data_IF_059755329300
#
_entry.id   IF_059755329300
#
_cell.length_a   1.000
_cell.length_b   1.000
_cell.length_c   1.000
_cell.angle_alpha   90.00
_cell.angle_beta   90.00
_cell.angle_gamma   90.00
#
_symmetry.space_group_name_H-M   'P 1'
#
loop_
_entity.id
_entity.type
_entity.pdbx_description
1 polymer ?
#
# COMPACT_ATOMS: atom_id res chain seq x y z
N UNK A 1 13.18 2.00 -4.19
CA UNK A 1 13.91 1.53 -5.38
C UNK A 1 14.59 0.32 -5.20
N UNK A 2 14.46 -0.10 -4.28
CA UNK A 2 15.08 -1.32 -3.46
C UNK A 2 14.15 -2.25 -3.80
N UNK A 3 12.59 -2.05 -3.51
CA UNK A 3 12.05 -3.21 -3.26
C UNK A 3 12.23 -3.68 -5.18
N UNK A 4 11.80 -2.99 -5.90
CA UNK A 4 11.81 -2.89 -7.06
C UNK A 4 13.14 -4.09 -7.86
N UNK A 5 14.09 -3.93 -7.16
CA UNK A 5 15.81 -4.17 -7.79
C UNK A 5 15.70 -5.81 -6.86
N UNK A 6 14.88 -5.95 -5.87
CA UNK A 6 14.92 -7.08 -4.92
C UNK A 6 14.16 -8.12 -5.51
N UNK A 7 12.79 -7.63 -6.15
CA UNK A 7 11.74 -8.53 -6.60
C UNK A 7 12.43 -8.91 -8.30
N UNK A 8 13.03 -7.91 -9.02
CA UNK A 8 13.84 -7.91 -10.39
C UNK A 8 14.82 -8.70 -9.94
N UNK A 9 15.88 -9.16 -9.10
CA UNK A 9 17.06 -10.13 -8.75
C UNK A 9 16.61 -11.37 -8.27
N UNK A 10 15.62 -11.24 -8.18
CA UNK A 10 14.77 -12.40 -7.19
C UNK A 10 13.67 -13.55 -8.50
N UNK A 11 12.71 -12.53 -9.07
CA UNK A 11 11.94 -12.81 -10.46
C UNK A 11 12.54 -12.88 -11.53
N UNK A 12 13.51 -12.41 -12.21
CA UNK A 12 13.63 -11.95 -13.16
C UNK A 12 12.61 -11.70 -14.41
N UNK A 13 12.58 -13.61 -14.59
CA UNK A 13 12.01 -13.67 -15.60
C UNK A 13 10.81 -13.86 -16.01
N UNK A 14 9.93 -13.98 -14.50
CA UNK A 14 8.55 -14.07 -14.86
C UNK A 14 7.72 -12.21 -14.75
N UNK A 15 8.80 -11.58 -13.77
CA UNK A 15 8.66 -9.98 -13.62
C UNK A 15 9.20 -8.95 -15.41
N UNK A 16 9.92 -10.18 -16.18
CA UNK A 16 10.18 -9.20 -17.75
C UNK A 16 8.91 -10.12 -18.56
N UNK A 17 8.24 -11.55 -18.32
CA UNK A 17 7.32 -11.95 -19.43
C UNK A 17 5.96 -11.31 -18.69
N UNK A 18 5.67 -10.94 -17.89
CA UNK A 18 4.46 -10.00 -17.04
C UNK A 18 4.06 -8.32 -17.82
N UNK A 19 5.59 -8.18 -17.69
CA UNK A 19 5.82 -6.83 -17.94
C UNK A 19 5.57 -6.61 -19.75
N UNK A 20 6.26 -7.94 -20.44
CA UNK A 20 6.03 -7.53 -22.02
C UNK A 20 4.68 -8.23 -22.11
N UNK A 21 3.92 -8.58 -21.56
CA UNK A 21 2.66 -9.35 -21.53
C UNK A 21 1.75 -7.95 -21.16
N UNK A 22 1.84 -7.16 -20.14
CA UNK A 22 1.29 -5.86 -20.33
C UNK A 22 1.53 -4.71 -20.79
N UNK A 23 2.71 -4.28 -21.60
CA UNK A 23 2.81 -3.64 -22.89
C UNK A 23 2.30 -4.37 -24.22
N UNK A 24 1.83 -5.64 -24.37
CA UNK A 24 1.21 -6.12 -25.53
C UNK A 24 0.00 -5.86 -25.28
N UNK A 25 -0.57 -5.96 -23.84
CA UNK A 25 -2.16 -5.26 -23.65
C UNK A 25 -1.95 -3.93 -23.92
N UNK A 26 -1.06 -3.46 -23.67
CA UNK A 26 -1.82 -1.84 -23.95
C UNK A 26 -1.24 -1.86 -25.29
N UNK A 27 -0.61 -1.77 -26.01
CA UNK A 27 -0.85 -1.94 -27.95
C UNK A 27 -1.86 -2.53 -28.55
N UNK A 28 -2.42 -3.70 -27.76
CA UNK A 28 -3.45 -4.71 -28.48
C UNK A 28 -4.51 -3.36 -28.08
N UNK A 29 -4.99 -3.01 -27.10
CA UNK A 29 -5.76 -1.43 -26.86
C UNK A 29 -6.24 -0.54 -27.89
N UNK A 30 -4.95 0.11 -27.96
CA UNK A 30 -4.48 1.08 -28.73
C UNK A 30 -4.83 0.48 -30.68
N UNK A 31 -3.92 -0.38 -30.48
CA UNK A 31 -4.76 -1.13 -31.84
C UNK A 31 -6.34 -1.52 -31.92
N UNK A 32 -7.03 -1.81 -31.03
CA UNK A 32 -8.35 -1.13 -31.28
C UNK A 32 -8.87 -0.26 -31.43
N UNK A 33 -8.26 0.97 -30.76
CA UNK A 33 -8.90 2.27 -31.17
C UNK A 33 -8.64 2.79 -32.53
N UNK A 34 -7.17 2.11 -33.01
CA UNK A 34 -7.07 2.40 -34.50
C UNK A 34 -7.79 1.92 -35.62
N UNK A 35 -7.88 0.78 -35.48
CA UNK A 35 -9.19 -0.38 -35.81
C UNK A 35 -10.45 0.26 -35.76
N UNK A 36 -11.14 1.17 -34.89
CA UNK A 36 -12.35 1.90 -34.56
C UNK A 36 -12.18 2.90 -35.79
N UNK A 37 -11.27 3.62 -35.83
CA UNK A 37 -10.81 4.78 -36.60
C UNK A 37 -10.90 4.60 -37.85
N UNK A 38 -10.24 3.74 -38.32
CA UNK A 38 -9.78 2.83 -39.70
C UNK A 38 -11.33 2.67 -40.23
N UNK A 39 -11.92 1.23 -39.37
CA UNK A 39 -12.38 -0.04 -40.18
C UNK A 39 -14.20 0.81 -39.93
N UNK A 40 -14.64 1.32 -39.01
CA UNK A 40 -16.00 1.71 -38.31
C UNK A 40 -16.01 3.44 -38.73
N UNK A 41 -15.09 4.44 -39.10
CA UNK A 41 -15.12 5.73 -39.34
C UNK A 41 -15.10 6.50 -40.09
N UNK A 42 -13.97 5.45 -41.22
CA UNK A 42 -13.57 5.93 -42.46
C UNK A 42 -14.34 5.03 -43.44
N UNK A 43 -14.56 3.54 -43.40
CA UNK A 43 -15.02 3.06 -44.45
C UNK A 43 -16.45 2.65 -44.34
N UNK A 44 -16.89 2.44 -45.88
CA UNK A 44 -18.27 2.38 -46.47
C UNK A 44 -17.55 1.20 -46.98
N UNK A 45 -17.55 -0.04 -46.07
CA UNK A 45 -17.65 -1.64 -46.19
C UNK A 45 -18.71 -2.38 -45.70
N UNK A 46 -18.90 -4.05 -46.44
CA UNK A 46 -20.00 -5.06 -45.86
C UNK A 46 -19.41 -4.34 -44.16
N UNK A 47 -20.76 -4.53 -43.38
CA UNK A 47 -20.81 -4.35 -41.95
C UNK A 47 -20.36 -5.72 -41.82
N UNK A 48 -20.49 -6.77 -42.11
CA UNK A 48 -20.34 -8.08 -40.84
C UNK A 48 -18.92 -8.93 -40.80
N UNK A 49 -18.12 -8.65 -41.97
CA UNK A 49 -16.49 -8.96 -41.37
C UNK A 49 -16.11 -8.14 -40.87
N UNK A 50 -16.40 -6.69 -40.83
CA UNK A 50 -15.65 -5.73 -39.72
C UNK A 50 -16.27 -5.96 -38.16
N UNK A 51 -17.59 -6.41 -38.35
CA UNK A 51 -18.00 -6.57 -36.67
C UNK A 51 -17.32 -7.83 -36.14
N UNK A 52 -16.78 -8.74 -37.06
CA UNK A 52 -16.76 -10.25 -37.30
C UNK A 52 -14.94 -9.88 -36.52
N UNK A 53 -14.13 -9.03 -37.14
CA UNK A 53 -12.48 -8.35 -36.82
C UNK A 53 -12.38 -7.69 -35.35
N UNK A 54 -13.95 -7.00 -35.38
CA UNK A 54 -13.67 -6.24 -34.05
C UNK A 54 -13.98 -6.89 -32.71
N UNK A 55 -15.05 -7.77 -32.98
CA UNK A 55 -15.80 -9.22 -31.97
C UNK A 55 -13.74 -9.43 -31.44
N UNK A 56 -13.25 -10.25 -32.35
CA UNK A 56 -11.91 -10.83 -32.59
C UNK A 56 -10.98 -10.08 -31.77
N UNK A 57 -10.83 -8.88 -31.87
CA UNK A 57 -9.93 -8.06 -31.17
C UNK A 57 -10.10 -7.99 -30.22
N UNK A 58 -11.23 -7.15 -29.62
CA UNK A 58 -11.91 -7.49 -28.40
C UNK A 58 -11.72 -8.56 -27.38
N UNK A 59 -11.97 -9.44 -27.91
CA UNK A 59 -11.74 -10.64 -27.18
C UNK A 59 -10.25 -11.40 -26.89
N UNK A 60 -9.30 -11.11 -28.10
CA UNK A 60 -7.68 -11.13 -28.07
C UNK A 60 -7.53 -9.68 -26.37
N UNK A 61 -7.81 -8.61 -26.62
CA UNK A 61 -7.58 -7.98 -26.03
C UNK A 61 -7.86 -7.89 -24.25
N UNK A 62 -9.53 -8.39 -24.55
CA UNK A 62 -9.28 -9.44 -22.74
C UNK A 62 -9.09 -10.30 -22.56
N UNK A 63 -8.74 -11.22 -23.34
CA UNK A 63 -7.61 -12.60 -22.52
C UNK A 63 -6.04 -12.23 -22.61
N UNK A 64 -5.56 -11.13 -23.61
CA UNK A 64 -4.53 -10.33 -23.23
C UNK A 64 -4.34 -9.92 -21.79
N UNK A 65 -5.01 -8.87 -21.62
CA UNK A 65 -5.38 -8.06 -20.55
C UNK A 65 -5.59 -8.84 -19.31
N UNK A 66 -6.60 -9.65 -19.38
CA UNK A 66 -6.90 -10.62 -18.13
C UNK A 66 -5.62 -11.70 -17.71
N UNK A 67 -4.96 -12.27 -18.63
CA UNK A 67 -3.97 -13.05 -18.23
C UNK A 67 -2.53 -12.32 -17.69
N UNK A 68 -2.19 -10.97 -18.37
CA UNK A 68 -1.42 -10.07 -17.54
C UNK A 68 -2.10 -9.84 -16.26
N UNK A 69 -2.67 -9.53 -15.60
CA UNK A 69 -3.48 -9.07 -14.17
C UNK A 69 -3.52 -10.27 -13.63
N UNK A 70 -3.77 -11.31 -13.77
CA UNK A 70 -3.91 -12.54 -12.90
C UNK A 70 -2.62 -13.00 -13.02
N UNK A 71 -1.48 -12.88 -13.97
CA UNK A 71 -0.29 -13.33 -13.73
C UNK A 71 0.83 -12.74 -12.94
N UNK A 72 0.20 -10.99 -12.91
CA UNK A 72 1.50 -10.22 -11.91
C UNK A 72 0.42 -10.15 -10.85
N UNK A 73 -0.80 -10.85 -10.26
CA UNK A 73 -1.15 -10.74 -8.92
C UNK A 73 -1.02 -11.68 -8.43
N UNK A 74 -0.66 -13.01 -8.83
CA UNK A 74 -0.19 -14.35 -8.77
C UNK A 74 1.06 -14.38 -8.17
N UNK A 75 1.78 -13.48 -8.95
CA UNK A 75 3.65 -13.21 -8.81
C UNK A 75 3.47 -12.31 -7.51
N UNK A 76 2.45 -11.34 -7.04
CA UNK A 76 2.95 -10.46 -6.10
C UNK A 76 2.53 -11.44 -4.90
N UNK A 77 1.65 -12.17 -4.90
CA UNK A 77 1.34 -13.07 -4.00
C UNK A 77 1.99 -14.17 -3.48
N UNK A 78 2.73 -14.59 -4.41
CA UNK A 78 3.50 -15.35 -4.22
C UNK A 78 5.28 -15.05 -3.63
N UNK A 79 5.36 -13.77 -4.13
CA UNK A 79 5.99 -13.01 -3.32
C UNK A 79 6.19 -12.84 -1.60
N UNK A 80 4.83 -12.35 -1.85
CA UNK A 80 4.74 -12.04 -0.44
C UNK A 80 4.57 -13.10 0.44
N UNK A 81 4.16 -13.99 0.24
CA UNK A 81 4.03 -15.57 0.91
C UNK A 81 5.41 -15.40 1.37
N UNK A 82 6.74 -16.16 0.19
CA UNK A 82 8.10 -15.86 0.35
C UNK A 82 9.05 -14.65 1.41
N UNK A 83 8.38 -13.71 1.04
CA UNK A 83 8.70 -12.82 2.33
C UNK A 83 8.09 -12.79 3.11
N UNK A 84 7.01 -13.56 3.40
CA UNK A 84 6.52 -13.34 5.33
C UNK A 84 7.50 -14.54 5.88
N UNK A 85 7.65 -15.59 4.93
CA UNK A 85 8.31 -16.83 5.47
C UNK A 85 9.80 -16.62 6.08
N UNK A 86 10.68 -15.59 5.14
CA UNK A 86 12.02 -15.52 5.00
C UNK A 86 11.87 -14.45 6.51
N UNK A 87 10.84 -13.16 6.51
CA UNK A 87 11.10 -12.34 7.62
C UNK A 87 10.76 -13.47 9.12
N UNK A 88 9.81 -14.50 8.71
CA UNK A 88 9.32 -15.45 10.02
C UNK A 88 10.55 -16.44 10.42
N UNK A 89 11.49 -16.64 9.91
CA UNK A 89 12.48 -17.22 9.60
C UNK A 89 13.91 -16.22 9.88
N UNK A 90 13.98 -15.24 9.82
CA UNK A 90 14.97 -14.59 10.50
C UNK A 90 14.74 -13.72 11.75
N UNK A 91 13.12 -13.70 12.26
CA UNK A 91 12.76 -13.62 13.58
C UNK A 91 13.37 -14.83 14.46
N UNK A 92 12.95 -15.97 14.03
CA UNK A 92 13.42 -17.52 14.96
C UNK A 92 15.01 -17.57 14.58
N UNK A 93 15.53 -16.97 13.69
CA UNK A 93 17.16 -16.75 13.71
C UNK A 93 17.71 -15.60 14.41
N UNK A 94 16.92 -14.74 14.96
CA UNK A 94 17.21 -13.45 15.74
C UNK A 94 17.59 -13.76 17.36
N UNK A 95 18.46 -13.46 18.16
CA UNK A 95 18.67 -13.55 19.24
C UNK A 95 17.51 -12.86 20.20
N UNK A 96 17.18 -13.84 21.42
CA UNK A 96 16.56 -13.06 22.04
C UNK A 96 16.27 -11.84 22.33
N UNK A 97 17.76 -11.63 23.24
CA UNK A 97 18.40 -10.27 23.62
C UNK A 97 17.81 -9.20 22.56
N UNK A 98 18.09 -8.80 21.41
CA UNK A 98 17.80 -8.52 20.49
C UNK A 98 16.43 -8.16 20.11
N UNK A 99 15.47 -9.71 19.73
CA UNK A 99 13.98 -9.58 19.97
C UNK A 99 13.58 -8.66 21.15
N UNK A 100 13.83 -8.72 22.20
CA UNK A 100 13.69 -7.67 23.57
C UNK A 100 13.70 -6.32 23.73
N UNK A 101 15.18 -6.41 22.69
CA UNK A 101 15.23 -4.84 22.29
C UNK A 101 14.16 -4.16 21.47
N UNK A 102 13.93 -4.69 20.35
CA UNK A 102 13.23 -4.07 19.12
C UNK A 102 11.63 -3.99 19.61
N UNK A 103 11.37 -5.22 21.10
CA UNK A 103 10.11 -5.16 21.34
C UNK A 103 8.87 -5.88 20.58
N UNK A 104 7.66 -6.15 21.16
CA UNK A 104 6.90 -6.88 19.93
C UNK A 104 5.71 -5.96 19.40
N UNK A 105 5.47 -4.83 19.57
CA UNK A 105 5.16 -4.03 18.82
C UNK A 105 5.42 -3.75 17.53
N UNK A 106 6.65 -3.48 17.20
CA UNK A 106 7.63 -3.23 15.75
C UNK A 106 7.31 -4.45 15.10
N UNK A 107 7.74 -5.69 16.05
CA UNK A 107 7.48 -7.14 15.17
C UNK A 107 6.41 -7.07 14.34
N UNK A 108 5.26 -7.31 15.39
CA UNK A 108 3.66 -7.43 15.05
C UNK A 108 3.34 -6.32 13.52
N UNK A 109 3.70 -5.42 13.86
CA UNK A 109 3.28 -4.48 12.72
C UNK A 109 4.36 -4.62 11.44
N UNK A 110 5.25 -5.10 11.43
CA UNK A 110 5.98 -5.61 10.55
C UNK A 110 5.84 -6.74 9.90
N UNK A 111 5.15 -7.75 10.92
CA UNK A 111 4.11 -9.02 10.55
C UNK A 111 3.19 -9.13 9.35
N UNK A 112 2.51 -7.88 9.81
CA UNK A 112 0.85 -7.39 9.69
C UNK A 112 0.68 -6.57 8.64
N UNK A 113 0.84 -5.15 9.75
CA UNK A 113 0.58 -3.78 8.51
C UNK A 113 1.65 -3.64 7.37
N UNK A 114 2.93 -3.86 7.77
CA UNK A 114 3.89 -3.31 6.47
C UNK A 114 4.33 -4.74 5.42
N UNK A 115 3.90 -5.77 5.87
CA UNK A 115 3.58 -6.53 4.43
C UNK A 115 2.26 -6.53 4.02
N UNK A 116 1.49 -5.96 4.47
CA UNK A 116 -0.04 -5.37 3.84
C UNK A 116 0.17 -4.22 2.85
N UNK A 117 1.08 -3.44 3.31
CA UNK A 117 1.26 -2.16 2.61
C UNK A 117 1.76 -2.83 1.17
N UNK A 118 3.10 -3.66 1.40
CA UNK A 118 3.86 -4.28 0.17
C UNK A 118 3.03 -5.19 -0.43
N UNK A 119 2.22 -5.89 0.10
CA UNK A 119 1.10 -6.43 -1.03
C UNK A 119 -0.04 -5.74 -1.51
N UNK A 120 -0.16 -4.68 -1.01
CA UNK A 120 -1.18 -3.98 -1.96
C UNK A 120 -0.47 -2.96 -2.97
N UNK A 121 0.56 -2.54 -2.84
CA UNK A 121 1.71 -2.17 -3.68
C UNK A 121 2.19 -3.20 -5.35
N UNK A 122 2.54 -4.30 -4.50
CA UNK A 122 2.22 -5.30 -5.76
C UNK A 122 0.83 -5.83 -6.87
N UNK A 123 0.20 -5.55 -5.93
CA UNK A 123 -1.46 -6.00 -6.61
C UNK A 123 -1.19 -4.52 -7.69
N UNK A 124 -0.79 -3.50 -7.21
CA UNK A 124 -1.51 -2.28 -8.12
C UNK A 124 -0.51 -1.90 -9.10
N UNK A 125 0.48 -2.32 -9.11
CA UNK A 125 1.75 -2.25 -10.04
C UNK A 125 1.20 -2.50 -11.26
N UNK A 126 0.54 -3.44 -11.78
CA UNK A 126 0.00 -3.63 -12.95
C UNK A 126 -0.59 -2.14 -13.35
N UNK A 127 -1.70 -1.82 -12.53
CA UNK A 127 -2.11 -0.86 -12.80
C UNK A 127 -1.51 0.18 -13.47
N UNK A 128 -0.48 0.72 -13.03
CA UNK A 128 0.94 1.62 -12.92
C UNK A 128 1.40 1.40 -14.56
N UNK A 129 2.02 0.36 -14.19
CA UNK A 129 2.70 0.03 -15.84
C UNK A 129 1.66 0.09 -16.85
N UNK A 130 0.47 -0.89 -16.98
CA UNK A 130 -0.69 -0.33 -17.80
C UNK A 130 -0.84 1.05 -18.52
N UNK A 131 -1.23 2.15 -16.97
CA UNK A 131 -1.74 3.40 -17.47
C UNK A 131 -0.45 4.06 -18.09
N UNK A 132 0.84 3.73 -17.90
CA UNK A 132 1.73 4.04 -18.37
C UNK A 132 1.78 4.16 -19.83
N UNK A 133 2.30 2.69 -20.32
CA UNK A 133 2.27 2.74 -21.04
C UNK A 133 1.02 2.98 -22.43
N UNK A 134 0.14 2.70 -22.49
CA UNK A 134 -1.01 2.95 -22.72
C UNK A 134 -1.47 5.03 -22.63
N UNK A 135 -1.01 5.78 -21.51
CA UNK A 135 -0.76 7.03 -21.85
C UNK A 135 0.65 7.49 -23.05
N UNK A 136 1.65 6.59 -22.81
CA UNK A 136 2.74 7.13 -23.70
C UNK A 136 2.11 6.77 -25.20
N UNK A 137 1.92 5.23 -25.23
CA UNK A 137 1.19 4.95 -26.72
C UNK A 137 0.28 5.46 -27.34
N UNK A 138 -0.69 6.19 -26.41
CA UNK A 138 -2.01 7.16 -26.73
C UNK A 138 -1.14 8.39 -27.00
N UNK A 139 -0.47 9.01 -26.40
CA UNK A 139 0.12 10.36 -26.68
C UNK A 139 0.93 10.46 -28.28
N UNK A 140 1.23 9.48 -28.57
CA UNK A 140 2.50 8.93 -30.05
C UNK A 140 1.34 8.60 -31.00
N UNK A 141 0.70 8.13 -30.75
CA UNK A 141 -1.03 7.83 -31.60
C UNK A 141 -1.47 9.02 -31.87
N UNK A 142 -2.04 9.59 -31.06
CA UNK A 142 -3.09 11.18 -31.25
C UNK A 142 -1.78 12.22 -31.99
N UNK A 143 -0.71 12.12 -31.53
CA UNK A 143 0.48 12.75 -31.85
C UNK A 143 0.60 12.57 -33.46
N UNK A 144 0.81 11.91 -33.78
CA UNK A 144 0.60 11.09 -35.60
C UNK A 144 -0.61 11.54 -36.49
N UNK A 145 -1.49 11.72 -35.22
CA UNK A 145 -3.00 12.34 -36.26
C UNK A 145 -3.31 13.49 -36.38
N UNK A 146 -2.50 14.19 -35.56
CA UNK A 146 -2.93 15.84 -35.04
C UNK A 146 -2.00 16.47 -33.82
N UNK A 147 -0.92 16.69 -34.11
CA UNK A 147 -0.44 17.57 -33.61
C UNK A 147 -0.56 18.72 -32.62
N UNK A 148 -1.61 19.46 -33.31
CA UNK A 148 -1.99 20.62 -32.68
C UNK A 148 -3.07 20.52 -31.48
N UNK A 149 -4.08 20.00 -32.51
CA UNK A 149 -4.96 18.90 -31.05
C UNK A 149 -4.84 18.07 -30.05
N UNK A 150 -3.53 17.69 -30.00
CA UNK A 150 -2.56 16.83 -28.79
C UNK A 150 -2.10 17.94 -28.66
N UNK A 151 -1.93 19.29 -28.59
CA UNK A 151 -0.81 20.36 -27.76
C UNK A 151 -2.14 20.77 -26.76
N UNK A 152 -3.33 20.99 -26.91
CA UNK A 152 -4.23 21.81 -26.71
C UNK A 152 -4.75 20.65 -25.33
N UNK A 153 -5.46 19.58 -26.08
CA UNK A 153 -5.95 18.33 -25.15
C UNK A 153 -4.71 18.18 -24.32
N UNK A 154 -3.19 17.99 -24.42
CA UNK A 154 -2.73 17.57 -23.41
C UNK A 154 -2.39 19.08 -22.31
N UNK A 155 -2.10 20.24 -22.55
CA UNK A 155 -2.46 21.26 -21.48
C UNK A 155 -3.99 20.87 -21.18
N UNK A 156 -4.94 20.97 -21.80
CA UNK A 156 -6.56 20.83 -20.97
C UNK A 156 -6.56 19.33 -19.62
N UNK A 157 -5.69 18.44 -20.13
CA UNK A 157 -5.70 17.31 -19.19
C UNK A 157 -4.50 17.91 -18.30
N UNK A 158 -3.48 18.62 -18.52
CA UNK A 158 -2.64 18.55 -17.59
C UNK A 158 -3.19 19.89 -16.59
N UNK A 159 -3.76 21.09 -16.41
CA UNK A 159 -4.89 21.27 -16.22
C UNK A 159 -5.66 20.60 -15.44
N UNK A 160 -6.64 20.19 -15.77
CA UNK A 160 -7.18 19.17 -14.93
C UNK A 160 -6.95 17.98 -13.68
N UNK A 161 -5.43 17.34 -13.88
CA UNK A 161 -4.82 16.75 -13.29
C UNK A 161 -4.43 17.50 -12.28
N UNK A 162 -3.49 19.27 -12.43
CA UNK A 162 -2.86 19.57 -11.59
C UNK A 162 -4.30 19.86 -10.62
N UNK A 163 -5.49 20.41 -11.02
CA UNK A 163 -6.44 20.81 -9.90
C UNK A 163 -6.87 20.14 -9.32
N UNK A 164 -6.80 18.50 -10.01
CA UNK A 164 -7.42 17.21 -9.39
C UNK A 164 -6.41 17.23 -7.83
N UNK A 165 -5.23 16.89 -8.59
CA UNK A 165 -3.67 16.92 -7.71
C UNK A 165 -4.09 17.89 -6.42
N UNK A 166 -4.16 19.19 -6.36
CA UNK A 166 -4.43 20.15 -5.58
C UNK A 166 -5.95 19.67 -4.76
N UNK A 167 -6.99 19.14 -5.26
CA UNK A 167 -8.39 19.20 -4.21
C UNK A 167 -7.40 17.65 -3.48
N UNK A 168 -6.89 16.58 -4.20
CA UNK A 168 -6.61 15.18 -3.35
C UNK A 168 -5.51 15.78 -2.47
N UNK A 169 -4.74 16.60 -2.55
CA UNK A 169 -3.62 16.80 -1.80
C UNK A 169 -4.84 17.21 0.15
N UNK A 170 -5.58 18.25 -0.46
CA UNK A 170 -6.26 18.45 0.63
C UNK A 170 -6.96 17.21 1.37
N UNK A 171 -7.66 16.19 0.85
CA UNK A 171 -8.23 15.42 1.41
C UNK A 171 -7.29 14.42 2.03
N UNK A 172 -5.84 13.92 1.87
CA UNK A 172 -4.90 13.79 2.75
C UNK A 172 -4.90 14.34 3.84
N UNK A 173 -4.20 15.46 3.54
CA UNK A 173 -4.56 16.78 4.96
C UNK A 173 -5.42 16.22 5.68
N UNK A 174 -6.56 16.07 5.42
CA UNK A 174 -8.07 16.29 6.43
C UNK A 174 -8.27 14.60 6.82
N UNK A 175 -7.45 13.32 6.01
CA UNK A 175 -7.36 12.17 6.23
C UNK A 175 -6.32 12.09 7.70
N UNK A 176 -5.63 12.62 7.66
CA UNK A 176 -4.14 12.91 8.62
C UNK A 176 -5.05 13.13 10.12
N UNK A 177 -5.29 14.57 9.93
CA UNK A 177 -6.52 14.77 11.33
C UNK A 177 -7.41 14.03 11.61
N UNK A 178 -8.26 13.19 10.63
CA UNK A 178 -8.76 12.26 10.86
C UNK A 178 -8.52 11.00 11.64
N UNK A 179 -7.39 10.94 11.47
CA UNK A 179 -6.56 9.50 12.30
C UNK A 179 -6.30 9.63 13.50
N UNK A 180 -6.18 11.23 13.61
CA UNK A 180 -5.47 11.74 15.10
C UNK A 180 -6.69 12.16 16.09
N UNK A 181 -7.83 12.35 15.52
CA UNK A 181 -9.11 12.26 16.14
C UNK A 181 -9.54 10.60 16.28
N UNK A 182 -9.48 9.71 15.72
CA UNK A 182 -9.72 8.56 15.57
C UNK A 182 -8.94 7.52 16.63
N UNK A 183 -7.70 8.14 16.81
CA UNK A 183 -6.61 7.47 18.07
C UNK A 183 -7.29 8.27 19.51
N UNK A 184 -7.19 9.50 19.21
CA UNK A 184 -8.33 10.13 20.64
C UNK A 184 -9.71 9.10 21.06
N UNK A 185 -10.73 8.65 20.02
CA UNK A 185 -12.07 8.32 20.04
C UNK A 185 -11.43 6.95 20.53
N UNK A 186 -10.43 5.94 20.25
CA UNK A 186 -9.92 4.84 20.47
C UNK A 186 -9.48 4.72 22.02
N UNK A 187 -8.73 5.37 22.35
CA UNK A 187 -8.30 6.13 23.79
C UNK A 187 -9.65 6.61 24.56
N UNK A 188 -10.53 6.72 23.99
CA UNK A 188 -11.62 7.17 24.70
C UNK A 188 -12.47 5.96 25.01
N UNK A 189 -12.82 4.89 24.11
CA UNK A 189 -13.51 3.45 24.29
C UNK A 189 -12.95 2.87 24.64
N UNK A 190 -11.32 2.75 25.25
CA UNK A 190 -10.38 1.78 25.83
C UNK A 190 -11.06 2.33 27.59
N UNK A 191 -10.67 3.84 27.67
CA UNK A 191 -10.81 4.00 29.16
C UNK A 191 -12.42 4.01 29.73
N UNK A 192 -13.72 4.01 28.93
CA UNK A 192 -14.97 3.55 28.89
C UNK A 192 -15.19 2.10 29.55
N UNK A 193 -14.54 1.71 28.63
CA UNK A 193 -14.71 -0.28 28.88
C UNK A 193 -13.88 -0.23 29.89
N UNK A 194 -12.79 -0.08 30.19
CA UNK A 194 -12.10 -0.45 31.65
C UNK A 194 -12.93 0.16 32.60
N UNK A 195 -12.97 1.22 32.94
CA UNK A 195 -13.66 2.20 34.01
C UNK A 195 -15.02 1.83 34.12
N UNK A 196 -15.67 0.97 33.15
CA UNK A 196 -17.38 0.82 32.82
C UNK A 196 -18.12 0.42 34.32
N UNK A 197 -17.19 -0.29 35.11
CA UNK A 197 -17.70 -0.80 36.40
C UNK A 197 -18.03 1.02 37.94
N UNK A 198 -17.15 1.73 37.35
CA UNK A 198 -16.57 3.14 38.29
C UNK A 198 -18.06 4.07 37.74
N UNK A 199 -17.72 3.78 36.15
CA UNK A 199 -18.83 4.91 35.29
C UNK A 199 -20.15 4.20 36.11
N UNK A 200 -20.55 2.99 35.96
CA UNK A 200 -21.94 2.87 36.46
C UNK A 200 -21.76 2.91 37.86
N UNK A 201 -21.39 3.43 38.80
CA UNK A 201 -21.23 3.95 40.11
C UNK A 201 -21.73 5.38 40.11
N UNK A 202 -20.76 5.82 39.19
CA UNK A 202 -20.60 7.29 39.56
C UNK A 202 -21.27 7.59 37.85
N UNK A 203 -22.30 9.05 38.48
CA UNK A 203 -23.52 9.22 36.79
C UNK A 203 -22.97 10.31 36.61
N UNK A 204 -22.19 11.13 37.20
CA UNK A 204 -21.95 12.40 37.22
C UNK A 204 -20.63 12.56 36.18
N UNK A 205 -19.85 11.45 36.70
CA UNK A 205 -18.49 11.16 35.94
C UNK A 205 -18.46 10.52 34.83
N UNK A 206 -19.46 9.76 34.10
CA UNK A 206 -20.14 9.42 33.04
C UNK A 206 -20.61 10.22 32.48
N UNK A 207 -21.40 11.08 32.81
CA UNK A 207 -21.81 11.97 31.89
C UNK A 207 -20.30 13.27 31.81
N UNK A 208 -19.91 13.65 32.25
CA UNK A 208 -18.82 14.24 32.27
C UNK A 208 -17.69 13.63 30.95
N UNK A 209 -17.47 12.17 31.05
CA UNK A 209 -16.70 11.66 30.02
C UNK A 209 -17.38 11.21 28.48
N UNK A 210 -18.34 11.04 29.00
CA UNK A 210 -19.94 11.20 27.10
C UNK A 210 -19.59 12.44 26.83
N UNK A 211 -20.22 13.78 27.50
CA UNK A 211 -20.06 14.88 26.92
C UNK A 211 -18.71 15.74 26.65
N UNK A 212 -17.45 15.71 27.35
CA UNK A 212 -16.96 16.52 27.23
C UNK A 212 -15.87 15.91 26.59
N UNK A 213 -15.57 14.72 26.31
CA UNK A 213 -14.45 13.80 25.67
C UNK A 213 -14.56 13.16 24.62
N UNK A 214 -15.59 12.36 24.76
CA UNK A 214 -16.05 11.59 23.54
C UNK A 214 -16.88 12.55 22.64
N UNK A 215 -17.60 13.15 23.18
CA UNK A 215 -19.08 13.87 22.08
C UNK A 215 -17.30 15.05 21.49
N UNK A 216 -16.93 15.52 22.06
CA UNK A 216 -15.40 16.29 21.26
C UNK A 216 -15.05 16.04 20.64
N UNK A 217 -14.38 14.70 21.07
CA UNK A 217 -13.88 14.28 19.86
C UNK A 217 -14.42 13.18 18.88
N UNK A 218 -14.97 13.01 18.64
CA UNK A 218 -16.56 12.55 17.82
C UNK A 218 -17.05 14.02 16.89
N UNK A 219 -16.96 14.57 17.10
CA UNK A 219 -17.29 16.23 16.41
C UNK A 219 -16.18 16.24 15.35
N UNK A 220 -15.37 16.36 16.27
CA UNK A 220 -13.86 16.73 15.30
C UNK A 220 -13.84 15.51 14.28
N UNK A 221 -13.62 14.32 14.79
CA UNK A 221 -14.06 13.26 13.44
C UNK A 221 -14.60 13.09 12.84
N UNK A 222 -15.99 13.83 12.70
CA UNK A 222 -17.24 13.80 12.13
C UNK A 222 -16.51 15.15 11.35
N UNK A 223 -16.09 15.81 11.71
CA UNK A 223 -15.91 17.01 10.36
C UNK A 223 -14.96 16.94 9.63
N UNK A 224 -13.86 16.01 10.25
CA UNK A 224 -12.64 16.06 9.66
C UNK A 224 -13.38 15.33 8.46
N UNK A 225 -13.52 13.99 8.49
CA UNK A 225 -14.14 12.82 7.17
C UNK A 225 -15.12 13.72 6.78
N UNK A 226 -15.59 14.15 6.99
CA UNK A 226 -16.87 14.55 6.53
C UNK A 226 -15.87 16.02 5.19
N UNK A 227 -15.04 16.87 5.39
CA UNK A 227 -14.31 17.39 4.69
C UNK A 227 -13.43 17.01 3.77
N UNK A 228 -12.87 15.85 4.24
CA UNK A 228 -12.00 14.67 3.32
C UNK A 228 -13.13 13.96 2.29
N UNK A 229 -14.16 13.71 2.47
CA UNK A 229 -15.50 13.36 1.47
C UNK A 229 -15.67 14.01 0.44
N UNK A 230 -15.63 15.78 1.25
CA UNK A 230 -16.15 16.63 0.10
C UNK A 230 -15.18 17.12 -0.76
N UNK A 231 -13.82 16.94 -0.50
CA UNK A 231 -12.84 17.12 -0.98
C UNK A 231 -12.08 16.09 -1.89
N UNK A 232 -12.52 14.51 -1.54
CA UNK A 232 -12.61 13.92 -2.61
C UNK A 232 -13.46 13.74 -3.90
N UNK A 233 -14.85 13.70 -3.17
CA UNK A 233 -16.04 13.87 -4.01
C UNK A 233 -15.93 15.09 -5.02
N UNK A 234 -15.37 16.37 -4.65
CA UNK A 234 -14.92 16.99 -5.48
C UNK A 234 -13.84 17.07 -6.58
N UNK A 235 -13.05 16.18 -6.42
CA UNK A 235 -12.06 16.12 -7.41
C UNK A 235 -12.10 14.84 -8.25
N UNK A 236 -13.46 13.98 -7.44
CA UNK A 236 -13.95 12.86 -8.56
C UNK A 236 -14.99 13.96 -9.81
N UNK A 237 -15.61 14.74 -9.26
CA UNK A 237 -16.57 15.57 -10.38
C UNK A 237 -15.81 16.28 -11.02
N UNK A 238 -14.58 17.13 -10.07
CA UNK A 238 -13.93 17.87 -11.32
C UNK A 238 -13.25 17.08 -12.32
N UNK A 239 -12.14 15.52 -12.31
CA UNK A 239 -12.01 14.78 -13.10
C UNK A 239 -13.15 14.57 -14.35
N UNK A 240 -14.19 14.18 -14.04
CA UNK A 240 -14.99 13.37 -14.91
C UNK A 240 -15.82 14.84 -15.59
N UNK A 241 -16.39 15.80 -15.04
CA UNK A 241 -17.08 17.01 -15.95
C UNK A 241 -15.73 17.87 -17.26
N UNK A 242 -14.41 17.50 -16.09
CA UNK A 242 -13.27 18.07 -17.46
C UNK A 242 -13.09 17.41 -18.46
N UNK A 243 -12.88 15.83 -18.41
CA UNK A 243 -12.85 15.03 -19.18
C UNK A 243 -13.73 14.99 -20.72
N UNK A 244 -15.12 15.22 -19.81
CA UNK A 244 -16.29 15.31 -20.83
C UNK A 244 -15.82 16.95 -22.05
N UNK A 245 -15.61 17.84 -20.64
CA UNK A 245 -15.33 18.80 -21.33
C UNK A 245 -13.82 18.87 -22.24
N UNK A 246 -12.99 18.15 -22.51
CA UNK A 246 -12.09 17.92 -23.05
C UNK A 246 -13.05 17.32 -24.66
N UNK A 247 -13.73 16.49 -24.39
CA UNK A 247 -13.97 15.80 -25.78
C UNK A 247 -14.76 16.72 -26.08
N UNK A 248 -15.32 17.82 -25.67
CA UNK A 248 -16.37 18.97 -25.95
C UNK A 248 -15.74 20.39 -26.98
N UNK A 249 -14.63 20.05 -26.24
CA UNK A 249 -13.14 20.88 -26.82
C UNK A 249 -12.95 20.47 -27.77
N UNK A 250 -12.10 19.18 -27.69
CA UNK A 250 -11.70 18.53 -29.21
C UNK A 250 -12.85 18.69 -30.64
N UNK A 251 -14.35 18.54 -30.20
CA UNK A 251 -15.18 18.52 -31.72
C UNK A 251 -14.91 20.09 -32.21
N UNK A 252 -14.89 20.85 -30.80
CA UNK A 252 -15.15 22.36 -31.36
C UNK A 252 -13.83 23.16 -32.21
N UNK A 253 -12.67 22.56 -31.55
CA UNK A 253 -11.51 23.07 -32.03
C UNK A 253 -11.42 22.32 -33.83
N UNK A 254 -12.07 20.81 -33.98
CA UNK A 254 -12.00 20.12 -35.21
C UNK A 254 -12.64 20.45 -35.78
N UNK A 255 -14.01 21.02 -35.86
CA UNK A 255 -15.11 21.13 -36.72
C UNK A 255 -15.19 22.88 -36.94
N UNK A 256 -15.18 23.64 -35.49
CA UNK A 256 -15.63 24.93 -35.47
C UNK A 256 -13.86 25.48 -36.16
N UNK A 257 -12.90 25.35 -36.04
CA UNK A 257 -11.63 25.73 -36.38
C UNK A 257 -11.33 25.57 -37.55
N UNK A 258 -11.38 24.29 -38.15
CA UNK A 258 -10.98 23.45 -38.61
C UNK A 258 -9.58 22.86 -38.93
N UNK A 259 -9.41 22.52 -37.76
CA UNK A 259 -7.75 21.67 -37.89
C UNK A 259 -7.67 20.72 -37.64
N UNK A 260 -8.71 19.88 -37.58
CA UNK A 260 -8.61 18.56 -38.00
C UNK A 260 -9.90 17.88 -38.31
N UNK A 261 -10.55 16.90 -39.33
CA UNK A 261 -11.23 16.38 -39.71
C UNK A 261 -12.44 15.62 -38.61
N UNK A 262 -13.34 15.54 -38.40
CA UNK A 262 -14.34 15.47 -37.63
C UNK A 262 -13.88 13.68 -37.14
N UNK A 263 -13.58 12.85 -38.02
CA UNK A 263 -12.90 11.63 -37.74
C UNK A 263 -12.11 11.34 -36.44
N UNK A 264 -10.71 12.26 -37.08
CA UNK A 264 -9.64 12.65 -35.73
C UNK A 264 -10.17 12.57 -34.71
N UNK A 265 -11.09 14.03 -34.37
CA UNK A 265 -11.83 14.53 -33.43
C UNK A 265 -12.87 13.23 -32.20
N UNK A 266 -13.13 12.16 -33.42
CA UNK A 266 -14.03 11.22 -32.84
C UNK A 266 -12.55 9.88 -31.85
N UNK A 267 -11.85 10.61 -33.25
CA UNK A 267 -10.74 9.17 -32.28
C UNK A 267 -10.46 9.40 -31.17
N UNK A 268 -9.26 11.26 -31.05
CA UNK A 268 -9.60 12.00 -29.45
C UNK A 268 -10.24 11.49 -28.85
N UNK A 269 -11.43 11.53 -28.99
CA UNK A 269 -12.55 11.90 -28.01
C UNK A 269 -12.46 10.32 -27.15
N UNK A 270 -12.30 9.12 -28.10
CA UNK A 270 -12.99 7.55 -27.76
C UNK A 270 -11.15 7.33 -27.08
N UNK A 271 -10.46 7.84 -27.48
CA UNK A 271 -8.81 7.90 -26.61
C UNK A 271 -8.94 8.28 -25.88
N UNK A 272 -9.52 9.48 -25.51
CA UNK A 272 -9.48 10.13 -24.15
C UNK A 272 -10.16 9.50 -22.73
N UNK A 273 -11.32 9.08 -23.57
CA UNK A 273 -12.33 8.08 -22.50
C UNK A 273 -11.70 6.77 -22.25
N UNK A 274 -10.78 6.42 -23.12
CA UNK A 274 -10.37 4.67 -23.13
C UNK A 274 -9.25 5.15 -21.85
N UNK A 275 -8.13 6.17 -21.90
CA UNK A 275 -7.24 6.65 -20.96
C UNK A 275 -7.59 7.08 -19.44
N UNK A 276 -8.89 7.61 -19.26
CA UNK A 276 -9.49 8.02 -18.44
C UNK A 276 -9.10 7.56 -17.23
N UNK A 277 -9.57 5.94 -17.16
CA UNK A 277 -9.43 4.60 -15.89
C UNK A 277 -7.92 4.55 -15.86
N UNK A 278 -7.10 4.34 -16.83
CA UNK A 278 -6.01 3.63 -16.71
C UNK A 278 -5.07 4.99 -16.41
N UNK A 279 -4.95 6.12 -16.62
CA UNK A 279 -4.38 7.36 -15.77
C UNK A 279 -5.12 7.29 -14.41
N UNK A 280 -6.27 7.47 -14.01
CA UNK A 280 -6.16 7.45 -12.94
C UNK A 280 -5.94 6.53 -11.59
N UNK A 281 -6.17 5.43 -12.23
CA UNK A 281 -5.29 4.11 -11.60
C UNK A 281 -3.91 4.27 -11.25
N UNK A 282 -3.29 4.47 -12.06
CA UNK A 282 -1.25 4.74 -12.53
C UNK A 282 -1.35 6.04 -11.06
N UNK A 283 -1.95 6.78 -11.35
CA UNK A 283 -1.72 7.84 -10.66
C UNK A 283 -2.09 7.50 -8.92
N UNK A 284 -3.31 6.67 -8.42
CA UNK A 284 -3.58 6.80 -7.79
C UNK A 284 -2.51 5.13 -6.65
N UNK A 285 -1.75 4.64 -7.62
CA UNK A 285 -1.01 3.52 -7.33
C UNK A 285 0.18 4.15 -6.73
N UNK A 286 0.82 5.43 -7.18
CA UNK A 286 1.49 6.25 -6.80
C UNK A 286 1.88 6.07 -4.99
N UNK A 287 1.31 6.48 -4.17
CA UNK A 287 1.18 6.97 -2.68
C UNK A 287 0.72 5.47 -2.51
N UNK A 288 1.02 4.19 -2.78
CA UNK A 288 0.48 2.59 -2.31
C UNK A 288 2.22 2.51 -2.34
N UNK A 289 2.76 2.83 -3.47
CA UNK A 289 4.23 2.31 -3.66
C UNK A 289 5.15 2.53 -2.59
N UNK A 290 4.78 4.32 -2.64
CA UNK A 290 5.68 5.52 -1.68
C UNK A 290 5.58 4.25 -0.14
N UNK A 291 3.99 3.82 0.32
CA UNK A 291 4.12 3.29 1.41
C UNK A 291 4.95 2.09 1.36
N UNK A 292 4.52 1.11 0.50
CA UNK A 292 5.11 0.59 0.19
C UNK A 292 6.85 0.10 0.65
N UNK A 293 7.60 1.22 0.13
CA UNK A 293 8.62 1.57 0.19
C UNK A 293 9.21 1.83 1.53
N UNK A 294 8.30 2.96 2.45
CA UNK A 294 8.35 3.04 3.43
C UNK A 294 8.20 1.80 4.68
N UNK A 295 7.29 0.89 4.42
CA UNK A 295 7.25 -0.41 5.08
C UNK A 295 8.41 -1.29 5.00
N UNK A 296 9.32 -1.39 3.81
CA UNK A 296 10.28 -1.97 3.41
C UNK A 296 11.46 -1.81 4.30
N UNK A 297 11.81 0.10 4.19
CA UNK A 297 13.01 0.33 5.03
C UNK A 297 12.63 0.43 6.30
N UNK A 298 11.64 0.12 7.04
CA UNK A 298 11.16 -0.45 8.41
C UNK A 298 11.57 -1.64 8.65
N UNK A 299 11.25 -2.54 7.88
CA UNK A 299 11.56 -3.76 8.37
C UNK A 299 12.86 -4.34 7.83
N UNK A 300 13.68 -3.57 7.34
CA UNK A 300 14.78 -3.63 6.80
C UNK A 300 15.85 -2.74 7.94
N UNK A 301 15.02 -1.89 8.94
CA UNK A 301 15.90 -1.06 9.71
C UNK A 301 15.98 -2.04 11.42
N UNK A 302 14.83 -2.97 10.93
CA UNK A 302 14.84 -4.49 12.87
C UNK A 302 16.46 -5.26 12.57
N UNK A 303 17.08 -5.08 11.55
CA UNK A 303 18.36 -5.69 11.31
C UNK A 303 18.31 -7.11 12.13
N UNK A 304 17.31 -7.83 11.76
CA UNK A 304 17.30 -9.28 11.73
C UNK A 304 18.01 -9.76 11.75
N UNK A 305 18.46 -10.95 12.23
CA UNK A 305 19.40 -12.08 11.61
C UNK A 305 19.62 -12.31 10.11
N UNK A 306 20.46 -12.62 9.35
CA UNK A 306 19.95 -13.39 8.04
C UNK A 306 20.05 -14.75 8.47
N UNK A 307 18.69 -14.81 7.18
CA UNK A 307 17.95 -16.79 7.47
C UNK A 307 19.21 -17.52 7.19
N UNK A 308 19.57 -18.31 7.96
CA UNK A 308 19.86 -19.91 7.73
C UNK A 308 19.15 -20.62 7.33
N UNK A 309 19.78 -21.12 5.96
CA UNK A 309 18.71 -22.03 5.18
C UNK A 309 18.67 -22.99 5.76
N UNK A 310 19.01 -24.16 6.74
CA UNK A 310 18.35 -25.26 7.53
C UNK A 310 18.21 -24.68 8.61
N UNK A 311 17.27 -25.21 9.35
CA UNK A 311 17.08 -25.02 11.35
C UNK A 311 17.89 -25.81 11.42
N UNK A 312 19.07 -25.61 12.34
CA UNK A 312 20.08 -26.45 12.75
C UNK A 312 19.14 -27.46 14.18
N UNK A 313 19.35 -28.83 14.17
CA UNK A 313 18.67 -29.71 14.71
C UNK A 313 19.50 -29.31 15.85
N UNK A 314 19.22 -28.52 17.49
CA UNK A 314 20.35 -28.88 17.93
C UNK A 314 20.72 -30.34 18.35
N UNK A 315 22.17 -30.88 18.66
CA UNK A 315 22.47 -31.48 18.39
C UNK A 315 21.97 -32.74 19.61
N UNK A 316 22.30 -33.78 19.35
CA UNK A 316 21.22 -34.99 20.23
C UNK A 316 21.65 -34.76 21.60
N UNK A 317 20.53 -34.48 22.83
CA UNK A 317 21.46 -33.80 24.04
C UNK A 317 22.13 -34.35 24.49
N UNK A 318 23.13 -34.25 24.58
CA UNK A 318 24.86 -35.70 25.31
C UNK A 318 23.95 -35.44 26.78
N UNK A 319 24.01 -36.44 27.43
CA UNK A 319 23.41 -36.34 29.18
C UNK A 319 24.54 -35.21 29.74
N UNK A 320 23.68 -34.82 30.28
CA UNK A 320 24.82 -34.40 31.23
C UNK A 320 24.48 -34.52 32.43
N UNK A 321 25.79 -34.45 33.37
CA UNK A 321 25.40 -34.64 34.65
C UNK A 321 25.51 -33.80 35.87
N UNK A 322 25.98 -32.34 35.40
CA UNK A 322 26.12 -31.25 36.01
C UNK A 322 26.43 -29.68 35.49
N UNK A 323 26.04 -29.10 35.94
CA UNK A 323 25.88 -27.44 35.17
C UNK A 323 26.85 -26.63 35.90
N UNK A 324 28.19 -26.40 35.88
CA UNK A 324 28.63 -25.43 36.75
C UNK A 324 28.70 -24.02 36.42
N UNK A 325 28.37 -23.14 36.83
CA UNK A 325 28.20 -21.56 36.61
C UNK A 325 29.50 -21.11 37.19
N UNK A 326 30.46 -20.39 36.77
CA UNK A 326 31.78 -19.59 37.30
C UNK A 326 31.80 -18.64 37.03
N UNK A 327 31.82 -17.65 38.28
CA UNK A 327 31.54 -16.29 38.08
C UNK A 327 30.76 -15.33 37.02
N UNK A 328 29.75 -16.23 37.32
CA UNK A 328 28.50 -15.61 35.99
C UNK A 328 28.29 -14.22 36.14
N UNK A 329 28.07 -13.22 35.63
CA UNK A 329 27.76 -11.94 35.73
C UNK A 329 26.80 -11.51 34.31
N UNK A 330 25.55 -11.29 34.89
CA UNK A 330 24.68 -10.42 33.80
C UNK A 330 24.13 -9.08 34.01
N UNK A 331 24.18 -8.45 32.79
CA UNK A 331 24.29 -6.97 33.10
C UNK A 331 22.38 -6.96 32.20
N UNK A 332 21.66 -6.42 33.14
CA UNK A 332 20.07 -5.85 31.57
C UNK A 332 20.36 -4.29 31.31
N UNK A 333 20.56 -4.76 30.32
CA UNK A 333 21.07 -3.18 29.58
C UNK A 333 19.26 -2.09 29.56
N UNK A 334 19.05 -1.39 30.56
CA UNK A 334 18.31 -0.30 30.88
C UNK A 334 18.64 0.45 31.39
N UNK A 335 17.52 1.41 31.79
CA UNK A 335 17.42 2.59 32.80
C UNK A 335 17.66 2.48 34.02
N UNK A 336 18.89 2.33 34.53
CA UNK A 336 19.30 2.01 36.24
C UNK A 336 20.34 0.73 36.23
N UNK A 337 20.84 0.25 34.73
CA UNK A 337 21.95 -0.80 35.22
C UNK A 337 21.70 -2.33 36.19
N UNK A 338 20.60 -2.52 36.38
CA UNK A 338 20.62 -3.59 36.92
C UNK A 338 21.95 -5.01 36.64
N UNK A 339 22.70 -5.30 37.62
CA UNK A 339 23.29 -6.70 37.16
C UNK A 339 23.36 -7.76 38.38
N UNK A 340 23.20 -8.96 37.76
CA UNK A 340 23.31 -10.15 38.34
C UNK A 340 24.61 -10.93 38.58
N UNK A 341 25.19 -10.85 39.68
CA UNK A 341 26.44 -12.09 39.74
C UNK A 341 27.77 -11.32 40.32
N UNK A 342 28.89 -11.89 40.28
CA UNK A 342 29.11 -12.63 40.19
C UNK A 342 28.60 -14.26 40.65
N UNK A 343 28.27 -14.99 40.01
CA UNK A 343 27.65 -16.58 40.63
C UNK A 343 28.24 -17.48 40.66
N UNK A 344 28.45 -18.02 41.40
CA UNK A 344 29.09 -19.64 41.47
C UNK A 344 28.05 -20.80 41.28
N UNK A 345 27.52 -21.48 41.06
CA UNK A 345 26.86 -22.52 41.41
C UNK A 345 26.99 -23.79 40.81
N UNK A 346 26.96 -24.96 41.02
CA UNK A 346 26.81 -26.17 40.76
C UNK A 346 25.51 -26.90 40.77
N UNK A 347 25.05 -27.37 39.83
CA UNK A 347 23.96 -28.08 39.71
C UNK A 347 23.91 -29.13 39.21
N UNK A 348 23.93 -30.34 39.96
CA UNK A 348 23.96 -32.10 39.71
C UNK A 348 22.12 -32.55 39.19
N UNK A 349 22.25 -33.33 38.10
CA UNK A 349 21.27 -33.85 38.04
C UNK A 349 20.43 -34.66 38.40
N UNK A 350 19.12 -34.23 38.55
CA UNK A 350 17.87 -34.36 39.74
C UNK A 350 18.28 -33.60 41.18
N UNK A 351 19.04 -32.80 41.55
CA UNK A 351 18.93 -31.76 42.49
C UNK A 351 17.54 -30.78 42.02
N UNK A 352 16.89 -30.53 43.02
CA UNK A 352 15.96 -29.62 43.26
C UNK A 352 16.64 -28.29 44.37
N UNK A 353 16.76 -27.32 43.27
CA UNK A 353 17.39 -25.70 43.77
C UNK A 353 16.03 -24.72 43.73
N UNK A 354 15.68 -24.12 44.96
CA UNK A 354 14.63 -22.93 45.24
C UNK A 354 15.45 -21.41 45.38
N UNK A 355 15.24 -20.51 44.59
CA UNK A 355 15.84 -19.48 44.88
C UNK A 355 14.77 -18.59 45.33
N UNK A 356 15.19 -18.27 46.69
CA UNK A 356 14.51 -17.15 47.43
C UNK A 356 14.57 -15.32 46.86
N UNK A 357 14.11 -14.96 46.18
CA UNK A 357 13.81 -13.50 46.26
C UNK A 357 13.75 -12.61 47.75
N UNK A 358 15.09 -12.28 48.29
CA UNK A 358 13.95 -11.29 49.35
C UNK A 358 13.60 -9.98 48.70
N UNK A 359 11.95 -10.09 48.47
CA UNK A 359 11.41 -8.65 48.30
C UNK A 359 11.72 -7.30 49.55
N UNK A 360 12.73 -6.36 48.67
CA UNK A 360 13.50 -5.08 49.31
C UNK A 360 12.04 -4.38 49.87
N UNK A 361 11.84 -4.04 50.78
CA UNK A 361 10.36 -3.58 51.11
C UNK A 361 9.96 -2.28 51.01
N UNK A 362 8.89 -2.45 50.14
CA UNK A 362 8.33 -1.31 49.18
C UNK A 362 8.41 -0.02 50.25
N UNK A 363 9.69 1.03 50.02
CA UNK A 363 9.49 1.92 50.89
C UNK A 363 9.42 2.74 49.75
N UNK A 364 7.92 3.23 49.59
CA UNK A 364 7.24 4.24 49.54
C UNK A 364 5.64 4.52 49.34
N UNK A 365 5.35 5.08 50.62
CA UNK A 365 3.66 4.95 50.04
C UNK A 365 3.83 6.40 49.12
N UNK A 366 2.23 5.80 48.49
CA UNK A 366 1.80 6.84 47.45
C UNK A 366 1.36 7.84 47.78
N UNK A 367 1.60 9.24 47.61
CA UNK A 367 0.88 10.37 47.83
C UNK A 367 -1.08 10.37 47.47
N UNK A 368 -1.68 10.42 48.23
CA UNK A 368 -3.06 10.49 47.86
C UNK A 368 -3.03 11.84 48.02
N UNK A 369 -3.47 11.77 46.26
CA UNK A 369 -3.99 13.29 45.64
C UNK A 369 -5.31 13.23 45.03
#
# INVERSE_FOLDING_TARGET
>A
MELLSLVYRQYRWPFIAITLLSLLSAVSGIGVIAFINQSLIKSVGDPLPILGQLVGLVLLLLVITLGSQLALTTLGHHFVYRLRGRLLKQLLDTDVARLRQIGQGPLLASLSSDIGQITIAFVRLPELVQGLVLTLGSIIYLGLLSPALLGVTALWVTVTMVVGWLLVNRVYRHLAHMRQAEDRLYQNYQSIIAGSKELALNRERAHFVYHQLYEQNARDYREQIIRADTYHLSAVNWSNIMMLGAIGLVFFLANGLGWANTNVAATFALTLLFLRTPLLQGIGALPTLIAAQVAFDKIAALNLAEPDEAFPLPPAPRPWQRIELEQVSFHYQGEGGFSVGPINLVIERGSRYSSSVAMAPASRPWPCC
#
